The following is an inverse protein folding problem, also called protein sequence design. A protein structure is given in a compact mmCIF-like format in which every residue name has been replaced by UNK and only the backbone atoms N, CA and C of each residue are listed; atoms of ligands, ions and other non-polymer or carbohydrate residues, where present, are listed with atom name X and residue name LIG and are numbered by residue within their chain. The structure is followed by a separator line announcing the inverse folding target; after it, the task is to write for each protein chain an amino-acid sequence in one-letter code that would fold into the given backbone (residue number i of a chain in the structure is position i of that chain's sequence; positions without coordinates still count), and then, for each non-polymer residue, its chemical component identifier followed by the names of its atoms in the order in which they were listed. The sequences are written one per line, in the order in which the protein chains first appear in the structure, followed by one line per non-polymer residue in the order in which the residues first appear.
data_IF_481210708892
#
_entry.id   IF_481210708892
#
_cell.length_a   1.000
_cell.length_b   1.000
_cell.length_c   1.000
_cell.angle_alpha   90.00
_cell.angle_beta   90.00
_cell.angle_gamma   90.00
#
_symmetry.space_group_name_H-M   'P 1'
#
loop_
_entity.id
_entity.type
_entity.pdbx_description
1 polymer ?
#
# COMPACT_ATOMS: atom_id res chain seq x y z
N UNK A 1 7.03 2.15 -4.78
CA UNK A 1 6.07 2.32 -5.37
C UNK A 1 5.42 2.65 -6.72
N UNK A 2 6.53 3.91 -7.34
CA UNK A 2 6.21 4.57 -8.49
C UNK A 2 6.52 3.47 -9.52
N UNK A 3 7.43 2.51 -9.71
CA UNK A 3 7.62 1.71 -10.11
C UNK A 3 6.53 0.61 -10.78
N UNK A 4 6.13 0.13 -9.24
CA UNK A 4 5.20 -1.00 -9.53
C UNK A 4 3.35 -0.45 -9.99
N UNK A 5 3.07 1.01 -9.27
CA UNK A 5 1.79 1.51 -9.31
C UNK A 5 1.67 2.52 -10.27
N UNK A 6 3.01 3.20 -10.77
CA UNK A 6 2.49 4.31 -11.04
C UNK A 6 2.68 5.51 -10.60
N UNK A 7 2.16 5.71 -9.55
CA UNK A 7 1.42 6.49 -8.33
C UNK A 7 2.89 7.18 -7.44
N UNK A 8 3.16 7.92 -7.41
CA UNK A 8 4.52 9.03 -6.29
C UNK A 8 3.49 8.95 -4.62
N UNK A 9 3.85 7.59 -4.53
CA UNK A 9 3.79 7.77 -3.35
C UNK A 9 4.57 7.96 -1.77
N UNK A 10 4.81 9.19 -1.41
CA UNK A 10 5.86 9.19 -0.22
C UNK A 10 5.05 10.43 1.24
N UNK A 11 4.10 10.11 1.79
CA UNK A 11 3.47 10.81 2.68
C UNK A 11 2.56 9.45 3.76
N UNK A 12 2.31 9.90 4.98
CA UNK A 12 2.10 8.86 5.77
C UNK A 12 0.23 9.35 6.30
N UNK A 13 -0.31 9.36 6.91
CA UNK A 13 -1.47 9.74 7.99
C UNK A 13 -1.60 11.43 7.91
N UNK A 14 -0.08 11.92 8.14
CA UNK A 14 -0.64 13.76 8.83
C UNK A 14 -0.73 14.21 6.99
N UNK A 15 -2.02 14.61 7.03
CA UNK A 15 -2.79 15.46 5.40
C UNK A 15 -3.75 16.63 6.15
N UNK A 16 -4.23 17.00 5.02
CA UNK A 16 -5.64 18.50 5.52
C UNK A 16 -6.45 17.75 4.40
N UNK A 17 -7.17 17.57 4.63
CA UNK A 17 -8.48 17.16 3.88
C UNK A 17 -9.48 18.17 3.59
N UNK A 18 -10.27 18.22 2.54
CA UNK A 18 -11.75 18.98 2.62
C UNK A 18 -12.84 18.21 3.18
N UNK A 19 -13.71 18.07 3.06
CA UNK A 19 -15.20 17.24 3.52
C UNK A 19 -15.29 16.46 2.51
N UNK A 20 -15.11 17.25 0.98
CA UNK A 20 -16.07 16.32 -0.34
C UNK A 20 -14.57 15.03 -0.38
N UNK A 21 -13.30 15.27 0.05
CA UNK A 21 -12.50 14.22 -0.05
C UNK A 21 -12.68 13.15 1.15
N UNK A 22 -12.88 13.75 2.44
CA UNK A 22 -13.13 12.83 3.20
C UNK A 22 -14.62 11.60 3.15
N UNK A 23 -15.23 12.67 2.08
CA UNK A 23 -16.32 11.79 1.94
C UNK A 23 -16.48 10.33 0.66
N UNK A 24 -15.35 10.78 0.02
CA UNK A 24 -15.19 9.97 -1.29
C UNK A 24 -14.20 8.48 -0.39
N UNK A 25 -13.26 9.13 0.90
CA UNK A 25 -12.79 8.04 1.11
C UNK A 25 -13.13 7.28 2.27
N UNK A 26 -14.17 7.61 3.40
CA UNK A 26 -15.39 6.53 4.18
C UNK A 26 -16.03 5.61 3.04
N UNK A 27 -15.55 5.95 1.87
CA UNK A 27 -16.81 5.06 1.02
C UNK A 27 -15.97 4.10 -0.37
N UNK A 28 -14.77 4.51 0.37
CA UNK A 28 -13.59 3.24 -0.82
C UNK A 28 -12.91 2.04 0.31
N UNK A 29 -13.25 1.16 0.10
CA UNK A 29 -13.01 -0.02 0.84
C UNK A 29 -10.93 -0.02 1.50
N UNK A 30 -10.29 0.45 0.27
CA UNK A 30 -8.64 0.65 0.29
C UNK A 30 -8.34 1.34 1.28
N UNK A 31 -9.47 2.54 1.67
CA UNK A 31 -8.74 3.27 3.06
C UNK A 31 -8.61 2.53 4.37
N UNK A 32 -9.52 1.84 4.10
CA UNK A 32 -9.02 0.02 5.53
C UNK A 32 -7.74 -0.10 5.30
N UNK A 33 -7.57 -0.80 4.29
CA UNK A 33 -6.32 -1.38 4.05
C UNK A 33 -4.97 -0.35 4.09
N UNK A 34 -5.17 0.46 3.61
CA UNK A 34 -4.01 1.55 3.21
C UNK A 34 -4.85 3.27 2.88
N UNK A 35 -4.90 4.00 3.95
CA UNK A 35 -4.84 5.31 3.85
C UNK A 35 -4.29 6.08 2.39
N UNK A 36 -2.86 6.03 2.80
CA UNK A 36 -2.06 6.85 1.58
C UNK A 36 -2.18 6.41 0.12
N UNK A 37 -2.39 4.44 0.41
CA UNK A 37 -2.95 4.33 -1.07
C UNK A 37 -4.45 4.96 -1.96
N UNK A 38 -5.26 4.92 -0.46
CA UNK A 38 -6.59 4.95 -1.32
C UNK A 38 -6.98 6.45 -1.59
N UNK A 39 -5.77 7.15 -1.19
CA UNK A 39 -5.99 8.48 -0.70
C UNK A 39 -5.22 9.34 -2.33
N UNK A 40 -4.23 8.25 -2.76
CA UNK A 40 -3.97 8.37 -4.29
C UNK A 40 -4.99 7.58 -5.34
N UNK A 41 -5.59 6.55 -5.02
CA UNK A 41 -6.58 6.74 -5.95
C UNK A 41 -7.61 7.07 -6.01
N UNK A 42 -7.95 7.59 -4.97
CA UNK A 42 -9.16 8.49 -5.34
C UNK A 42 -9.43 10.16 -5.88
N UNK A 43 -7.44 10.64 -5.63
CA UNK A 43 -7.09 12.03 -6.22
C UNK A 43 -5.90 12.04 -6.93
N UNK A 44 -6.15 12.42 -7.79
CA UNK A 44 -5.12 13.26 -8.89
C UNK A 44 -4.06 14.51 -8.52
N UNK A 45 -4.89 15.19 -7.77
CA UNK A 45 -3.76 16.26 -7.53
C UNK A 45 -4.09 16.78 -5.98
N UNK A 46 -2.59 17.11 -5.73
CA UNK A 46 -1.89 17.10 -4.16
C UNK A 46 -0.87 18.05 -4.04
N UNK A 47 -1.22 18.71 -3.19
CA UNK A 47 0.30 19.65 -2.58
C UNK A 47 0.53 19.00 -1.40
N UNK A 48 1.97 19.52 -1.96
CA UNK A 48 3.14 18.61 -0.62
C UNK A 48 3.71 19.32 0.15
N UNK A 49 3.42 19.67 1.08
CA UNK A 49 3.74 21.04 2.35
C UNK A 49 5.54 20.10 2.87
N UNK A 50 6.90 20.70 3.66
CA UNK A 50 7.77 20.26 3.88
C UNK A 50 7.75 20.20 5.70
N UNK A 51 7.82 19.57 6.06
CA UNK A 51 7.55 19.49 7.32
C UNK A 51 8.48 18.77 8.38
N UNK A 52 8.87 19.18 9.70
CA UNK A 52 10.04 18.40 10.50
C UNK A 52 9.36 17.56 11.23
N UNK A 53 10.05 16.46 11.10
CA UNK A 53 9.25 15.24 12.13
C UNK A 53 9.90 15.38 13.53
N UNK A 54 9.07 15.72 14.20
CA UNK A 54 9.30 15.72 16.05
C UNK A 54 9.66 14.18 16.45
N UNK A 55 10.53 14.61 17.63
CA UNK A 55 10.78 13.05 18.70
C UNK A 55 9.27 12.70 19.23
N UNK A 56 8.93 11.23 19.40
CA UNK A 56 8.03 11.25 20.11
C UNK A 56 8.50 11.18 21.43
N UNK A 57 7.56 12.10 22.59
CA UNK A 57 7.56 12.09 23.98
C UNK A 57 7.46 11.26 24.80
N UNK A 58 6.93 10.05 24.57
CA UNK A 58 6.49 8.57 24.94
C UNK A 58 6.63 7.66 24.38
N UNK A 59 7.25 6.39 24.50
CA UNK A 59 6.87 5.36 24.13
C UNK A 59 7.89 5.07 23.02
N UNK A 60 8.30 4.03 22.28
CA UNK A 60 8.88 3.37 21.49
C UNK A 60 7.94 3.28 19.91
N UNK A 61 8.24 3.21 18.66
CA UNK A 61 7.32 2.68 17.60
C UNK A 61 6.93 1.23 18.15
N UNK A 62 5.35 1.43 17.76
CA UNK A 62 4.73 0.01 18.00
C UNK A 62 4.53 -0.65 16.44
N UNK A 63 5.62 0.13 15.55
CA UNK A 63 5.65 -0.10 13.85
C UNK A 63 7.41 -1.07 13.83
N UNK A 64 6.98 -2.11 13.55
CA UNK A 64 8.04 -2.96 13.61
C UNK A 64 8.79 -2.96 12.05
N UNK A 65 9.60 -3.46 11.61
CA UNK A 65 10.05 -3.54 10.53
C UNK A 65 9.24 -4.19 9.51
N UNK A 66 8.90 -5.22 10.22
CA UNK A 66 8.22 -6.60 9.12
C UNK A 66 6.94 -5.65 8.69
N UNK A 67 6.16 -5.14 9.87
CA UNK A 67 4.64 -4.25 9.91
C UNK A 67 5.23 -3.53 8.89
N UNK A 68 6.08 -2.51 8.65
CA UNK A 68 6.28 -1.28 7.88
C UNK A 68 6.64 -2.24 6.08
N UNK A 69 7.41 -3.17 5.62
CA UNK A 69 7.08 -4.16 4.99
C UNK A 69 6.03 -4.50 4.45
N UNK A 70 4.40 -4.90 5.57
CA UNK A 70 3.76 -5.01 5.08
C UNK A 70 2.54 -4.00 4.49
N UNK A 71 2.85 -2.80 5.53
CA UNK A 71 2.47 -1.16 5.32
C UNK A 71 2.85 -0.90 3.81
N UNK A 72 4.01 -1.05 3.34
CA UNK A 72 3.86 -0.62 2.10
C UNK A 72 3.80 -1.46 1.34
N UNK A 73 3.86 -2.89 1.27
CA UNK A 73 2.68 -3.82 0.38
C UNK A 73 1.69 -3.43 0.39
N UNK A 74 0.57 -3.02 1.58
CA UNK A 74 -0.34 -2.86 1.63
C UNK A 74 -0.87 -1.70 0.53
N UNK A 75 -0.23 -0.71 0.80
CA UNK A 75 -0.15 0.69 -0.48
C UNK A 75 -0.13 0.56 -2.00
N UNK A 76 0.95 -0.69 -2.03
CA UNK A 76 1.14 -1.45 -3.47
C UNK A 76 -0.52 -1.83 -3.79
N UNK A 77 -0.68 -2.88 -2.75
CA UNK A 77 -1.89 -3.44 -3.13
C UNK A 77 -2.93 -2.98 -3.62
N UNK A 78 -3.63 -1.65 -3.10
CA UNK A 78 -4.58 -0.80 -3.63
C UNK A 78 -4.49 -0.70 -5.28
N UNK A 79 -3.48 -0.59 -5.54
CA UNK A 79 -2.76 -0.74 -7.53
C UNK A 79 -2.55 -2.18 -7.81
N UNK A 80 -3.10 -2.95 -7.40
CA UNK A 80 -3.11 -4.49 -7.92
C UNK A 80 -3.13 -4.93 -9.14
N UNK A 81 -4.05 -4.11 -10.04
CA UNK A 81 -4.60 -4.74 -11.18
C UNK A 81 -3.53 -3.53 -12.34
N UNK A 82 -3.11 -2.31 -11.76
CA UNK A 82 -2.13 -1.92 -12.47
C UNK A 82 -0.03 -2.57 -12.03
N UNK A 83 -0.08 -3.58 -11.14
CA UNK A 83 0.49 -4.14 -10.69
C UNK A 83 0.85 -5.53 -11.82
N UNK A 84 -0.35 -6.44 -11.91
CA UNK A 84 -0.41 -7.15 -12.60
C UNK A 84 -0.30 -7.19 -13.75
N UNK A 85 -0.70 -5.85 -14.68
CA UNK A 85 -0.65 -5.70 -16.19
C UNK A 85 0.93 -5.31 -15.93
N UNK A 86 2.00 -4.60 -15.25
CA UNK A 86 2.90 -3.84 -15.47
C UNK A 86 4.05 -5.06 -15.75
N UNK A 87 3.66 -6.61 -14.59
CA UNK A 87 4.28 -7.39 -14.13
C UNK A 87 4.12 -8.33 -15.28
N UNK A 88 3.43 -7.99 -16.18
CA UNK A 88 2.75 -9.44 -17.51
C UNK A 88 4.00 -8.53 -18.69
N UNK A 89 3.66 -7.04 -18.74
CA UNK A 89 4.73 -6.73 -19.67
C UNK A 89 6.11 -7.10 -19.55
N UNK A 90 6.52 -6.75 -18.20
CA UNK A 90 7.51 -6.91 -17.62
C UNK A 90 8.47 -8.38 -18.26
N UNK A 91 7.67 -9.47 -17.52
CA UNK A 91 7.92 -10.62 -17.89
C UNK A 91 8.05 -10.69 -19.54
N UNK A 92 6.56 -10.55 -20.15
CA UNK A 92 7.33 -10.61 -21.91
C UNK A 92 8.65 -9.85 -22.55
N UNK A 93 8.76 -8.94 -21.74
CA UNK A 93 10.05 -8.06 -22.51
C UNK A 93 11.17 -8.97 -21.81
N UNK A 94 11.25 -9.39 -20.55
CA UNK A 94 12.17 -10.19 -19.82
C UNK A 94 12.36 -11.02 -20.48
N UNK A 95 11.69 -12.02 -20.65
CA UNK A 95 11.37 -13.41 -21.58
C UNK A 95 12.48 -13.08 -23.17
N UNK A 96 12.12 -12.24 -23.62
CA UNK A 96 12.50 -12.12 -24.78
C UNK A 96 14.02 -11.50 -24.62
N UNK A 97 14.55 -10.66 -23.96
CA UNK A 97 15.71 -10.57 -23.30
C UNK A 97 16.47 -11.58 -23.21
N UNK A 98 16.05 -12.68 -22.39
CA UNK A 98 17.13 -14.08 -21.96
C UNK A 98 16.71 -14.92 -22.72
N UNK A 99 16.21 -14.57 -24.43
CA UNK A 99 15.63 -15.49 -25.23
C UNK A 99 17.14 -16.59 -25.44
N UNK A 100 17.42 -18.16 -25.16
CA UNK A 100 18.72 -18.82 -25.34
C UNK A 100 19.40 -18.76 -24.42
N UNK A 101 19.72 -17.85 -23.36
CA UNK A 101 20.23 -18.27 -22.04
C UNK A 101 19.52 -18.82 -20.31
N UNK A 102 18.78 -19.53 -20.83
CA UNK A 102 17.60 -19.89 -19.69
C UNK A 102 18.91 -20.84 -18.88
N UNK A 103 18.12 -20.57 -17.74
CA UNK A 103 18.97 -20.73 -16.64
C UNK A 103 18.56 -20.71 -15.60
N UNK A 104 18.55 -21.25 -13.99
CA UNK A 104 17.98 -20.98 -12.72
C UNK A 104 18.25 -19.80 -12.41
N UNK A 105 19.68 -19.07 -13.06
CA UNK A 105 20.06 -17.80 -12.41
C UNK A 105 19.19 -16.89 -12.84
N UNK A 106 19.14 -16.94 -14.18
CA UNK A 106 17.80 -15.88 -14.89
C UNK A 106 16.52 -16.09 -14.70
N UNK A 107 16.00 -17.24 -13.77
CA UNK A 107 14.62 -17.35 -13.03
C UNK A 107 14.04 -16.71 -12.56
N UNK A 108 15.24 -16.05 -11.70
CA UNK A 108 15.24 -15.63 -9.88
C UNK A 108 14.86 -14.39 -10.06
N UNK A 109 14.75 -13.47 -10.85
CA UNK A 109 13.77 -12.68 -10.90
C UNK A 109 11.88 -12.72 -11.03
N UNK A 110 11.80 -13.58 -11.96
CA UNK A 110 10.58 -14.38 -12.35
C UNK A 110 9.89 -15.02 -10.96
N UNK A 111 10.61 -15.74 -10.38
CA UNK A 111 10.29 -16.11 -9.14
C UNK A 111 10.15 -15.08 -8.05
N UNK A 112 10.77 -13.97 -7.87
CA UNK A 112 10.59 -12.81 -6.49
C UNK A 112 9.17 -12.38 -7.64
N UNK A 113 8.74 -11.72 -8.97
CA UNK A 113 7.38 -11.48 -9.10
C UNK A 113 6.00 -12.20 -8.58
N UNK A 114 6.22 -13.59 -8.86
CA UNK A 114 5.51 -14.01 -8.50
C UNK A 114 5.44 -13.92 -6.80
N UNK A 115 6.10 -13.65 -6.42
CA UNK A 115 6.10 -13.55 -4.61
C UNK A 115 5.47 -12.29 -4.46
N UNK A 116 5.68 -11.71 -5.26
CA UNK A 116 5.40 -10.09 -5.09
C UNK A 116 3.50 -9.96 -5.25
N UNK A 117 3.35 -10.52 -6.20
CA UNK A 117 1.95 -10.44 -7.15
C UNK A 117 0.70 -11.46 -5.82
N UNK A 118 1.53 -12.62 -5.32
CA UNK A 118 1.37 -12.98 -4.31
C UNK A 118 1.00 -12.60 -3.17
N UNK A 119 2.00 -12.00 -2.81
CA UNK A 119 1.93 -10.80 -1.24
C UNK A 119 0.91 -9.63 -1.46
N UNK A 120 0.71 -8.80 -2.60
CA UNK A 120 0.19 -8.01 -2.98
C UNK A 120 -1.63 -8.44 -2.90
N UNK A 121 -1.78 -9.50 -3.88
CA UNK A 121 -3.58 -10.04 -3.35
C UNK A 121 -4.09 -10.49 -2.16
N UNK A 122 -2.56 -11.55 -1.60
CA UNK A 122 -3.01 -11.70 -0.12
C UNK A 122 -3.52 -10.00 0.86
N UNK A 123 -2.63 -9.04 0.52
CA UNK A 123 -2.59 -8.07 1.25
C UNK A 123 -4.10 -6.91 0.55
N UNK A 124 -4.10 -7.15 -0.44
CA UNK A 124 -5.50 -6.51 -1.23
C UNK A 124 -6.75 -6.95 -0.52
N UNK A 125 -7.29 -8.47 -0.07
CA UNK A 125 -8.05 -9.12 0.30
C UNK A 125 -8.45 -8.30 1.86
N UNK A 126 -7.59 -6.91 2.50
CA UNK A 126 -8.26 -6.17 3.71
C UNK A 126 -8.53 -4.93 2.83
N UNK A 127 -9.29 -5.31 1.51
CA UNK A 127 -9.67 -3.49 1.47
C UNK A 127 -11.38 -4.07 1.54
N UNK A 128 -11.86 -3.71 2.49
CA UNK A 128 -13.49 -4.06 3.43
C UNK A 128 -14.13 -3.63 3.91
N UNK A 129 -14.91 -2.91 3.35
CA UNK A 129 -15.91 -1.80 3.79
C UNK A 129 -16.87 -1.97 5.17
N UNK A 130 -17.02 -3.24 5.26
CA UNK A 130 -17.86 -3.46 6.46
C UNK A 130 -16.65 -3.51 7.31
N UNK A 131 -15.43 -4.43 7.75
CA UNK A 131 -14.92 -4.03 8.61
C UNK A 131 -14.61 -2.40 9.12
N UNK A 132 -14.36 -1.57 7.84
CA UNK A 132 -14.44 -0.17 8.13
C UNK A 132 -15.41 0.50 9.05
N UNK A 133 -16.56 -0.14 8.38
CA UNK A 133 -18.12 0.40 9.42
C UNK A 133 -17.73 0.32 10.32
N UNK A 134 -17.43 -0.85 11.03
CA UNK A 134 -17.62 -1.53 12.57
C UNK A 134 -15.99 -1.47 13.05
N UNK A 135 -15.59 -0.32 12.45
CA UNK A 135 -13.84 -0.13 13.00
C UNK A 135 -14.36 -0.17 14.81
N UNK A 136 -15.44 0.94 14.85
CA UNK A 136 -15.28 0.99 16.20
C UNK A 136 -14.94 -0.65 17.23
N UNK A 137 -15.61 -1.51 16.68
CA UNK A 137 -15.68 -2.84 17.82
C UNK A 137 -14.47 -3.34 17.95
N UNK A 138 -13.04 -2.78 17.47
CA UNK A 138 -11.69 -2.86 17.49
C UNK A 138 -11.27 -2.06 18.97
N UNK A 139 -11.87 -0.71 19.46
CA UNK A 139 -11.66 -0.18 20.22
C UNK A 139 -11.97 -1.08 21.67
N UNK A 140 -11.15 -1.37 22.22
CA UNK A 140 -11.08 -1.76 23.66
C UNK A 140 -12.03 -1.01 24.85
N UNK A 141 -12.13 -1.36 25.99
CA UNK A 141 -12.92 -0.23 26.97
C UNK A 141 -11.75 0.67 27.24
N UNK A 142 -12.33 2.08 26.66
CA UNK A 142 -12.14 3.47 26.79
C UNK A 142 -11.75 3.44 28.71
N UNK A 143 -12.47 3.37 29.27
CA UNK A 143 -12.15 3.24 31.12
C UNK A 143 -11.10 3.12 31.62
N UNK A 144 -10.07 2.27 30.79
CA UNK A 144 -8.74 1.75 31.12
C UNK A 144 -7.83 2.29 30.64
N UNK A 145 -7.76 3.77 30.76
CA UNK A 145 -6.49 4.29 30.40
C UNK A 145 -5.16 4.34 31.36
N UNK A 146 -4.49 2.37 31.10
CA UNK A 146 -3.54 2.21 31.81
C UNK A 146 -2.03 3.01 31.26
#
# INVERSE_FOLDING_TARGET
TFVFTGQKIKFGNYTCLPKIIVNNMVNEAATWSSFSGALVKIIDNRNSISSIRGTRYFNPSKMSFLNLLKHSLSIIAVFKKTLIARSIIFLLVYFFLIYGSLSIITLIPVFFIFILIYSVVSLSKRENLEELNNSLNNIDNIEEIN
#
